data_IF_453625890918
#
_entry.id   IF_453625890918
#
_cell.length_a   1.000
_cell.length_b   1.000
_cell.length_c   1.000
_cell.angle_alpha   90.00
_cell.angle_beta   90.00
_cell.angle_gamma   90.00
#
_symmetry.space_group_name_H-M   'P 1'
#
loop_
_entity.id
_entity.type
_entity.pdbx_description
1 polymer ?
#
# COMPACT_ATOMS: atom_id res chain seq x y z
N UNK A 1 8.17 12.09 -5.13
CA UNK A 1 8.30 10.76 -4.97
C UNK A 1 6.67 10.06 -4.77
N UNK A 2 5.50 10.15 -5.34
CA UNK A 2 4.56 9.85 -4.75
C UNK A 2 4.75 7.80 -4.51
N UNK A 3 3.64 7.71 -4.10
CA UNK A 3 3.34 6.26 -3.45
C UNK A 3 1.86 6.14 -2.46
N UNK A 4 1.29 5.14 -2.44
CA UNK A 4 0.62 4.24 -3.14
C UNK A 4 -0.32 3.59 -2.55
N UNK A 5 -1.61 2.46 -3.46
CA UNK A 5 -2.55 1.69 -3.02
C UNK A 5 -2.66 0.44 -2.74
N UNK A 6 -2.72 -0.46 -1.71
CA UNK A 6 -3.63 -1.79 -1.90
C UNK A 6 -5.41 -1.40 -1.51
N UNK A 7 -6.15 -1.95 -2.47
CA UNK A 7 -7.32 -1.74 -1.82
C UNK A 7 -7.70 -3.31 -0.78
N UNK A 8 -8.31 -2.78 0.39
CA UNK A 8 -9.06 -3.45 1.49
C UNK A 8 -10.11 -3.57 1.84
N UNK A 9 -11.32 -3.77 0.96
CA UNK A 9 -12.60 -4.39 1.41
C UNK A 9 -12.30 -5.05 2.92
N UNK A 10 -12.41 -5.03 4.05
CA UNK A 10 -13.31 -5.91 4.88
C UNK A 10 -14.16 -7.26 4.53
N UNK A 11 -13.47 -8.00 3.91
CA UNK A 11 -14.59 -9.01 3.77
C UNK A 11 -14.20 -10.50 4.61
N UNK A 12 -14.80 -11.05 5.66
CA UNK A 12 -14.27 -12.20 6.38
C UNK A 12 -14.11 -13.29 5.48
N UNK A 13 -12.77 -13.05 4.56
CA UNK A 13 -12.52 -14.76 3.53
C UNK A 13 -12.30 -15.69 4.72
N UNK A 14 -12.62 -16.82 4.56
CA UNK A 14 -12.38 -18.31 5.19
C UNK A 14 -11.26 -18.78 4.49
N UNK A 15 -10.82 -19.40 5.30
CA UNK A 15 -9.37 -20.06 5.01
C UNK A 15 -9.65 -20.82 3.25
N UNK A 16 -10.84 -21.39 3.02
CA UNK A 16 -11.31 -21.97 1.87
C UNK A 16 -10.99 -20.98 0.67
N UNK A 17 -11.55 -19.79 0.71
CA UNK A 17 -11.63 -18.75 0.01
C UNK A 17 -10.14 -18.37 -0.41
N UNK A 18 -9.19 -17.78 0.74
CA UNK A 18 -8.08 -18.01 0.77
C UNK A 18 -7.14 -18.83 -0.15
N UNK A 19 -7.57 -20.21 0.02
CA UNK A 19 -6.78 -20.92 -0.88
C UNK A 19 -7.25 -21.60 -2.24
N UNK A 20 -8.39 -20.71 -2.39
CA UNK A 20 -9.09 -20.48 -4.03
C UNK A 20 -8.26 -19.42 -4.56
N UNK A 21 -8.35 -18.41 -3.79
CA UNK A 21 -7.60 -17.13 -4.79
C UNK A 21 -6.22 -17.55 -4.80
N UNK A 22 -5.48 -18.62 -4.07
CA UNK A 22 -3.52 -18.89 -4.47
C UNK A 22 -3.89 -20.11 -5.36
N UNK A 23 -5.19 -20.77 -5.58
CA UNK A 23 -5.30 -21.63 -6.65
C UNK A 23 -5.73 -21.01 -8.14
N UNK A 24 -6.62 -19.96 -8.20
CA UNK A 24 -7.42 -19.44 -9.19
C UNK A 24 -7.09 -18.23 -9.14
N UNK A 25 -6.08 -17.29 -8.63
CA UNK A 25 -5.86 -15.67 -8.87
C UNK A 25 -7.18 -14.87 -8.54
N UNK A 26 -8.32 -15.35 -8.02
CA UNK A 26 -9.65 -14.87 -7.89
C UNK A 26 -10.31 -14.91 -6.62
N UNK A 27 -10.81 -13.91 -6.82
CA UNK A 27 -11.86 -13.98 -5.21
C UNK A 27 -12.92 -14.17 -5.68
N UNK A 28 -14.12 -15.53 -4.27
CA UNK A 28 -15.23 -15.91 -4.44
C UNK A 28 -16.47 -14.80 -4.81
N UNK A 29 -17.38 -14.92 -5.59
CA UNK A 29 -18.75 -14.30 -5.88
C UNK A 29 -18.47 -12.76 -6.64
N UNK A 30 -17.44 -11.83 -6.64
CA UNK A 30 -16.76 -11.32 -7.56
C UNK A 30 -17.14 -11.44 -8.99
N UNK A 31 -17.68 -10.94 -10.22
CA UNK A 31 -17.31 -11.18 -11.50
C UNK A 31 -16.01 -11.66 -12.04
N UNK A 32 -15.86 -12.28 -12.64
CA UNK A 32 -14.49 -12.82 -13.38
C UNK A 32 -13.64 -11.03 -13.13
N UNK A 33 -11.92 -10.81 -12.67
CA UNK A 33 -11.84 -9.57 -12.58
C UNK A 33 -11.18 -9.35 -13.74
N UNK A 34 -11.92 -8.40 -14.60
CA UNK A 34 -11.79 -8.96 -16.39
C UNK A 34 -10.34 -7.70 -16.36
N UNK A 35 -9.25 -7.83 -15.36
CA UNK A 35 -8.37 -6.86 -15.16
C UNK A 35 -7.38 -7.84 -14.76
N UNK A 36 -5.78 -7.97 -15.26
CA UNK A 36 -4.96 -8.81 -15.40
C UNK A 36 -4.21 -8.95 -13.66
N UNK A 37 -3.75 -10.06 -13.55
CA UNK A 37 -3.39 -10.62 -12.46
C UNK A 37 -2.44 -9.60 -11.09
N UNK A 38 -2.17 -9.54 -10.04
CA UNK A 38 -1.31 -8.70 -9.28
C UNK A 38 0.35 -9.43 -9.88
N UNK A 39 0.87 -8.50 -10.20
CA UNK A 39 2.53 -8.52 -10.47
C UNK A 39 3.54 -8.90 -9.38
N UNK A 40 3.23 -9.76 -8.68
CA UNK A 40 4.45 -9.60 -7.50
C UNK A 40 6.05 -9.51 -7.88
N UNK A 41 6.40 -8.71 -6.91
CA UNK A 41 7.80 -8.18 -7.05
C UNK A 41 8.50 -8.53 -6.03
N UNK A 42 9.93 -8.60 -6.25
CA UNK A 42 11.17 -9.13 -4.52
C UNK A 42 12.18 -7.40 -5.24
N UNK A 43 12.98 -7.09 -4.74
CA UNK A 43 14.12 -6.65 -5.01
C UNK A 43 14.92 -6.51 -5.66
N UNK A 44 15.02 -7.60 -6.89
CA UNK A 44 15.43 -7.58 -7.93
C UNK A 44 14.65 -6.76 -8.95
N UNK A 45 13.64 -6.84 -8.97
CA UNK A 45 12.05 -6.68 -9.99
C UNK A 45 11.71 -5.85 -9.89
N UNK A 46 11.58 -4.80 -8.74
CA UNK A 46 11.43 -3.15 -7.84
C UNK A 46 12.32 -2.59 -9.11
N UNK A 47 13.39 -2.63 -9.28
CA UNK A 47 14.10 -0.98 -10.35
C UNK A 47 13.25 -1.33 -11.62
N UNK A 48 12.66 -2.31 -12.50
CA UNK A 48 12.16 -2.33 -13.29
C UNK A 48 10.84 -1.76 -13.73
N UNK A 49 10.21 -1.27 -12.50
CA UNK A 49 8.94 -0.44 -12.71
C UNK A 49 9.11 0.80 -13.03
N UNK A 50 8.07 1.12 -13.92
CA UNK A 50 8.29 2.53 -14.63
C UNK A 50 8.15 3.76 -13.37
N UNK A 51 9.16 4.52 -13.79
CA UNK A 51 9.30 5.90 -12.69
C UNK A 51 7.84 7.40 -14.24
N UNK A 52 7.34 7.92 -14.02
CA UNK A 52 6.63 8.64 -14.37
C UNK A 52 7.46 9.99 -13.49
N UNK A 53 7.62 10.97 -14.97
CA UNK A 53 8.30 12.67 -14.53
C UNK A 53 6.74 13.37 -14.43
N UNK A 54 6.80 14.10 -13.87
CA UNK A 54 6.03 14.64 -12.88
C UNK A 54 5.15 15.80 -14.45
N UNK A 55 6.02 16.44 -15.16
CA UNK A 55 5.72 17.48 -16.05
C UNK A 55 4.87 15.91 -17.63
N UNK A 56 5.56 15.30 -17.61
CA UNK A 56 4.79 14.55 -18.38
C UNK A 56 3.09 13.85 -18.02
N UNK A 57 3.20 12.91 -16.79
CA UNK A 57 1.75 12.61 -16.25
C UNK A 57 0.97 13.62 -16.34
N UNK A 58 1.25 14.75 -15.86
CA UNK A 58 0.40 15.73 -15.24
C UNK A 58 -0.43 16.24 -16.58
N UNK A 59 0.13 15.76 -18.56
CA UNK A 59 -0.27 16.20 -19.27
C UNK A 59 -1.08 15.09 -20.12
N UNK A 60 -0.33 14.04 -19.83
CA UNK A 60 -0.88 13.07 -20.69
C UNK A 60 -2.21 12.31 -20.55
N UNK A 61 -2.65 11.71 -20.62
CA UNK A 61 -3.72 10.86 -20.43
C UNK A 61 -3.59 9.20 -20.25
N UNK A 62 -2.58 9.24 -21.26
CA UNK A 62 -2.32 7.91 -21.69
C UNK A 62 -0.85 7.59 -20.31
N UNK A 63 -0.37 8.69 -19.96
CA UNK A 63 0.65 8.15 -18.56
C UNK A 63 -0.17 8.20 -17.50
N UNK A 64 -1.25 8.87 -16.90
CA UNK A 64 -1.79 8.89 -16.07
C UNK A 64 -2.70 7.27 -16.20
N UNK A 65 -2.90 6.82 -16.76
CA UNK A 65 -3.28 5.82 -17.24
C UNK A 65 -1.80 4.56 -17.31
N UNK A 66 -1.49 4.41 -17.38
CA UNK A 66 0.01 3.88 -17.56
C UNK A 66 -0.15 3.78 -15.32
N UNK A 67 0.55 4.93 -14.63
CA UNK A 67 0.71 5.09 -13.71
C UNK A 67 -0.84 4.17 -13.12
N UNK A 68 -1.66 4.45 -13.45
CA UNK A 68 -3.05 4.17 -12.60
C UNK A 68 -2.96 2.49 -12.37
N UNK A 69 -2.31 1.89 -13.64
CA UNK A 69 -2.72 0.71 -14.27
C UNK A 69 -1.55 -0.08 -13.31
N UNK A 70 -0.22 0.64 -13.42
CA UNK A 70 1.25 -0.20 -12.26
C UNK A 70 0.50 -0.13 -10.83
N UNK A 71 -0.47 0.86 -10.22
CA UNK A 71 -0.06 1.22 -9.36
C UNK A 71 -1.28 -0.21 -8.95
N UNK A 72 -2.62 -0.12 -9.56
CA UNK A 72 -3.61 -1.21 -9.49
C UNK A 72 -2.62 -2.81 -10.34
N UNK A 73 -1.29 -2.87 -10.89
CA UNK A 73 -0.74 -4.19 -10.97
C UNK A 73 0.02 -4.78 -9.77
N UNK A 74 0.53 -3.93 -9.70
CA UNK A 74 2.11 -3.73 -8.73
C UNK A 74 1.82 -3.23 -7.51
N UNK A 75 0.88 -2.60 -6.98
CA UNK A 75 0.63 -1.87 -5.90
C UNK A 75 1.40 -0.62 -5.80
N UNK A 76 2.63 -0.56 -6.83
CA UNK A 76 3.66 0.35 -6.54
C UNK A 76 3.60 1.53 -8.39
N UNK A 77 3.52 2.49 -7.83
CA UNK A 77 4.36 3.86 -9.31
C UNK A 77 4.86 5.04 -8.67
N UNK A 78 6.26 4.84 -8.66
CA UNK A 78 7.11 6.20 -8.82
C UNK A 78 6.56 7.57 -9.13
N UNK A 79 6.43 8.80 -8.72
CA UNK A 79 6.33 10.07 -9.41
C UNK A 79 7.58 11.01 -9.34
N UNK A 80 8.92 11.21 -9.97
CA UNK A 80 9.70 11.97 -10.17
C UNK A 80 9.52 13.32 -10.34
N UNK A 81 10.42 14.09 -10.18
CA UNK A 81 10.45 15.67 -10.54
C UNK A 81 9.30 16.89 -9.95
N UNK A 82 8.99 16.38 -8.81
CA UNK A 82 7.11 16.79 -8.56
C UNK A 82 7.74 17.70 -7.69
N UNK A 83 7.00 19.22 -8.32
CA UNK A 83 7.20 20.46 -7.87
C UNK A 83 6.71 20.51 -6.29
N UNK A 84 8.07 21.12 -5.13
CA UNK A 84 7.46 20.99 -3.87
C UNK A 84 5.88 22.06 -3.45
N UNK A 85 5.38 23.16 -4.27
CA UNK A 85 4.19 23.16 -3.90
C UNK A 85 3.38 22.59 -5.03
N UNK A 86 2.15 21.64 -4.97
CA UNK A 86 1.46 20.89 -6.34
C UNK A 86 0.20 21.31 -5.33
N UNK A 87 -0.07 22.17 -6.38
CA UNK A 87 -2.24 22.59 -5.87
C UNK A 87 -3.11 21.57 -6.61
N UNK A 88 -2.80 20.65 -5.47
CA UNK A 88 -3.58 19.02 -5.38
C UNK A 88 -4.67 19.09 -5.60
N UNK A 89 -6.25 18.91 -6.35
CA UNK A 89 -7.32 18.54 -6.35
C UNK A 89 -7.77 18.20 -4.81
N UNK A 90 -6.64 17.24 -4.27
CA UNK A 90 -7.50 16.25 -3.30
C UNK A 90 -7.90 17.47 -2.00
N UNK A 91 -7.57 19.07 -2.22
CA UNK A 91 -8.22 19.75 -1.45
C UNK A 91 -9.82 19.95 -1.21
N UNK A 92 -10.39 19.22 -2.66
CA UNK A 92 -11.07 19.80 -2.44
C UNK A 92 -12.20 18.60 -2.00
N UNK A 93 -11.50 17.10 -1.76
CA UNK A 93 -12.60 15.70 -1.22
C UNK A 93 -12.41 15.60 0.04
N UNK A 94 -13.49 14.74 0.33
CA UNK A 94 -13.86 14.81 2.16
C UNK A 94 -12.66 14.64 2.52
N UNK A 95 -11.57 14.06 2.30
CA UNK A 95 -10.30 13.75 2.94
C UNK A 95 -9.37 15.06 4.46
N UNK A 96 -9.75 16.02 2.93
CA UNK A 96 -9.37 17.25 3.80
C UNK A 96 -8.08 17.53 4.79
N UNK A 97 -6.98 16.75 4.99
CA UNK A 97 -6.43 16.87 5.72
C UNK A 97 -4.96 15.91 5.45
N UNK A 98 -4.05 16.69 4.27
CA UNK A 98 -2.20 16.63 4.29
C UNK A 98 -1.77 16.48 5.44
N UNK A 99 -1.36 15.92 6.04
CA UNK A 99 -0.21 15.64 7.25
C UNK A 99 1.15 16.04 6.70
N UNK A 100 2.10 17.11 7.31
CA UNK A 100 3.39 16.92 7.01
C UNK A 100 4.19 15.85 8.02
N UNK A 101 4.84 14.72 7.47
CA UNK A 101 5.82 14.05 8.22
C UNK A 101 7.25 14.13 7.87
N UNK A 102 7.20 15.38 9.22
CA UNK A 102 8.76 15.79 9.86
C UNK A 102 8.94 14.85 11.15
N UNK A 103 10.07 15.13 11.65
CA UNK A 103 10.65 14.94 13.01
C UNK A 103 10.30 16.28 14.00
N UNK A 104 9.92 15.96 15.02
CA UNK A 104 9.51 17.03 15.88
C UNK A 104 9.99 16.10 17.45
N UNK A 105 10.23 17.12 18.78
CA UNK A 105 10.37 17.06 19.23
C UNK A 105 8.91 16.50 20.37
N UNK A 106 8.68 15.76 21.53
CA UNK A 106 7.89 14.98 22.02
C UNK A 106 6.84 14.01 21.15
N UNK A 107 7.44 13.36 20.55
CA UNK A 107 6.73 13.11 18.71
C UNK A 107 5.75 11.99 18.97
N UNK A 108 4.30 12.59 19.19
CA UNK A 108 3.05 11.41 19.24
C UNK A 108 2.38 10.69 18.24
N UNK A 109 3.52 10.87 17.34
CA UNK A 109 3.13 9.66 16.31
C UNK A 109 4.52 9.00 15.82
N UNK A 110 5.08 7.95 15.63
CA UNK A 110 6.66 7.41 15.23
C UNK A 110 6.87 7.78 13.86
N UNK A 111 5.65 8.27 13.03
CA UNK A 111 6.03 8.74 11.70
C UNK A 111 7.22 10.21 12.12
N UNK A 112 6.53 10.84 13.13
CA UNK A 112 6.88 12.15 13.37
C UNK A 112 8.51 11.89 14.76
N UNK A 113 9.11 10.85 14.60
CA UNK A 113 10.34 10.69 14.93
C UNK A 113 11.41 10.84 14.35
N UNK A 114 13.09 10.26 15.22
CA UNK A 114 14.25 10.12 14.20
C UNK A 114 14.17 8.51 14.04
N UNK A 115 13.33 7.55 14.67
CA UNK A 115 13.50 6.27 14.57
C UNK A 115 12.85 5.59 13.08
N UNK A 116 13.67 4.77 13.02
CA UNK A 116 12.87 3.77 12.14
C UNK A 116 12.00 3.03 12.45
N UNK A 117 10.92 2.78 11.45
CA UNK A 117 9.28 2.01 11.35
C UNK A 117 9.57 0.75 11.20
N UNK A 118 10.24 0.45 10.49
CA UNK A 118 10.21 -1.00 9.80
C UNK A 118 9.17 -1.04 9.06
N UNK A 119 8.77 -2.39 8.33
CA UNK A 119 7.87 -2.66 7.15
C UNK A 119 6.23 -2.47 8.48
N UNK A 120 5.35 -2.05 7.77
CA UNK A 120 3.82 -1.87 8.49
C UNK A 120 3.08 -1.34 6.86
N UNK A 121 1.87 -1.39 7.55
CA UNK A 121 0.67 -0.43 6.68
C UNK A 121 0.30 0.52 7.60
N UNK A 122 -0.68 2.00 7.16
CA UNK A 122 -0.88 2.50 8.02
C UNK A 122 -2.50 2.92 8.47
N UNK A 123 -2.31 3.08 9.72
CA UNK A 123 -3.77 3.71 10.38
C UNK A 123 -4.77 2.07 10.53
N UNK A 124 -4.05 0.98 11.09
CA UNK A 124 -4.59 -0.57 11.02
C UNK A 124 -5.59 -0.44 12.29
N UNK A 125 -6.00 0.68 12.85
CA UNK A 125 -6.66 1.18 13.90
C UNK A 125 -7.92 1.67 13.42
N UNK A 126 -8.13 1.63 12.22
CA UNK A 126 -9.56 2.17 11.44
C UNK A 126 -10.15 0.64 11.03
N UNK A 127 -11.48 0.30 11.61
CA UNK A 127 -12.28 -0.65 10.42
C UNK A 127 -11.79 -0.22 8.82
N UNK A 128 -11.93 0.58 8.57
CA UNK A 128 -11.37 0.38 6.80
C UNK A 128 -10.38 1.37 6.61
N UNK A 129 -9.14 1.10 6.89
CA UNK A 129 -7.97 1.85 6.97
C UNK A 129 -7.73 2.35 5.34
N UNK A 130 -7.33 3.10 5.09
CA UNK A 130 -6.77 4.21 3.95
C UNK A 130 -6.18 2.92 2.66
N UNK A 131 -6.87 2.88 1.98
CA UNK A 131 -6.20 2.32 0.74
C UNK A 131 -4.92 2.70 -0.18
N UNK A 132 -5.43 3.89 -0.55
CA UNK A 132 -4.06 5.01 -1.23
C UNK A 132 -3.77 5.68 0.16
N UNK A 133 -2.47 5.41 0.32
CA UNK A 133 -1.53 6.01 0.81
C UNK A 133 -0.64 7.27 -0.06
N UNK A 134 -0.40 8.65 -0.05
CA UNK A 134 0.25 9.76 -0.94
C UNK A 134 1.49 10.43 -0.24
N UNK A 135 2.47 9.50 -0.39
CA UNK A 135 3.59 10.53 0.46
C UNK A 135 4.16 11.96 -1.19
N UNK A 136 4.65 12.86 -0.17
CA UNK A 136 5.43 13.68 -1.03
C UNK A 136 6.23 14.22 -0.25
N UNK A 137 7.75 13.43 -0.89
CA UNK A 137 8.88 14.17 -0.40
C UNK A 137 9.67 15.92 -0.61
N UNK A 138 8.99 16.50 0.11
CA UNK A 138 9.57 17.75 -0.01
C UNK A 138 10.77 18.42 0.32
N UNK A 139 11.59 17.87 1.41
CA UNK A 139 12.96 17.61 1.90
C UNK A 139 13.51 16.46 1.83
N UNK A 140 14.36 15.82 1.74
CA UNK A 140 15.36 14.46 2.00
C UNK A 140 15.83 14.66 3.26
N UNK A 141 16.15 13.74 4.08
CA UNK A 141 16.95 13.56 5.28
C UNK A 141 18.96 13.49 4.56
N UNK A 142 19.40 14.66 4.88
CA UNK A 142 21.33 14.15 4.90
C UNK A 142 21.84 13.04 4.41
N UNK A 143 21.34 12.24 5.50
CA UNK A 143 21.68 11.17 5.55
C UNK A 143 21.01 10.32 6.38
N UNK A 144 21.13 8.61 5.64
CA UNK A 144 20.81 7.34 7.03
C UNK A 144 19.32 6.84 6.62
N UNK A 145 18.43 7.92 6.16
CA UNK A 145 16.90 7.86 5.79
C UNK A 145 16.69 6.73 4.33
N UNK A 146 16.51 5.80 4.21
CA UNK A 146 16.14 5.20 2.61
C UNK A 146 14.61 4.72 2.91
N UNK A 147 13.82 5.01 1.73
CA UNK A 147 12.43 4.13 1.78
C UNK A 147 12.60 2.65 1.12
N UNK A 148 11.93 1.77 2.11
CA UNK A 148 11.99 0.80 2.11
C UNK A 148 10.51 0.29 1.66
N UNK A 149 10.14 -0.86 0.82
CA UNK A 149 9.18 -1.16 -0.23
C UNK A 149 8.96 -2.70 0.38
N UNK A 150 8.11 -3.43 0.72
CA UNK A 150 7.88 -5.44 0.67
C UNK A 150 6.86 -5.20 -0.06
N UNK A 151 6.45 -6.17 -0.36
CA UNK A 151 5.25 -6.79 -1.85
C UNK A 151 4.40 -7.68 -0.48
N UNK A 152 3.44 -7.23 0.28
CA UNK A 152 3.17 -7.99 1.13
C UNK A 152 2.38 -9.28 0.92
N UNK A 153 1.60 -9.24 -0.59
CA UNK A 153 1.16 -10.52 -1.36
C UNK A 153 2.40 -11.42 -1.28
N UNK A 154 3.51 -10.91 -2.03
CA UNK A 154 4.58 -11.89 -2.17
C UNK A 154 5.10 -12.57 -0.87
N UNK A 155 5.35 -11.28 -0.14
CA UNK A 155 5.37 -12.26 1.46
C UNK A 155 4.55 -13.06 1.97
N UNK A 156 3.23 -13.05 2.08
CA UNK A 156 2.29 -13.96 2.18
C UNK A 156 1.86 -15.14 1.57
N UNK A 157 2.47 -15.43 0.03
CA UNK A 157 2.90 -16.37 -0.72
C UNK A 157 4.12 -17.15 -0.55
N UNK A 158 5.30 -16.25 0.13
CA UNK A 158 6.30 -17.01 0.69
C UNK A 158 6.35 -17.48 1.71
N UNK A 159 5.61 -17.37 2.75
CA UNK A 159 5.07 -17.41 3.93
C UNK A 159 4.17 -18.78 3.78
N UNK A 160 3.03 -18.67 2.66
CA UNK A 160 2.12 -20.01 2.58
C UNK A 160 3.39 -21.27 2.52
N UNK A 161 4.25 -21.34 1.47
CA UNK A 161 4.92 -22.10 1.20
C UNK A 161 6.24 -22.61 2.18
N UNK A 162 6.82 -21.77 2.57
CA UNK A 162 7.98 -21.96 3.72
C UNK A 162 7.38 -22.39 5.23
N UNK A 163 6.37 -22.01 5.13
CA UNK A 163 5.84 -22.29 6.96
C UNK A 163 3.79 -21.89 6.84
N UNK A 164 3.40 -22.51 6.74
CA UNK A 164 2.25 -23.10 6.18
C UNK A 164 1.31 -22.51 7.89
N UNK A 165 2.05 -23.07 8.97
CA UNK A 165 1.32 -23.21 9.95
C UNK A 165 1.43 -21.62 10.39
N UNK A 166 2.49 -20.73 10.34
CA UNK A 166 2.64 -19.18 10.19
C UNK A 166 1.79 -18.63 9.57
N UNK A 167 1.07 -19.44 8.30
CA UNK A 167 0.76 -18.67 7.15
C UNK A 167 -1.23 -18.87 7.84
N UNK A 168 -1.15 -19.94 8.17
CA UNK A 168 -2.51 -19.93 8.82
C UNK A 168 -3.01 -19.05 10.31
N UNK A 169 -1.94 -18.95 11.30
CA UNK A 169 -1.71 -18.39 12.16
C UNK A 169 -2.37 -16.80 12.20
N UNK A 170 -1.29 -16.28 11.34
CA UNK A 170 -1.33 -15.01 10.20
C UNK A 170 -2.47 -13.98 9.52
N UNK A 171 -2.89 -15.74 9.10
CA UNK A 171 -3.92 -15.30 8.34
C UNK A 171 -5.48 -15.39 8.79
N UNK A 172 -5.43 -16.58 9.81
CA UNK A 172 -6.61 -17.00 11.08
C UNK A 172 -6.81 -15.92 12.21
N UNK A 173 -5.59 -15.19 12.73
CA UNK A 173 -6.16 -14.08 13.37
C UNK A 173 -6.80 -12.90 13.07
N UNK A 174 -7.05 -12.81 12.27
CA UNK A 174 -8.32 -11.91 11.43
C UNK A 174 -9.39 -11.31 11.99
N UNK A 175 -9.02 -11.96 13.51
CA UNK A 175 -10.39 -11.54 14.21
C UNK A 175 -10.15 -10.59 15.56
N UNK A 176 -9.01 -9.43 15.37
CA UNK A 176 -8.63 -8.54 16.23
C UNK A 176 -9.46 -7.44 15.84
N UNK A 177 -10.46 -7.70 17.41
CA UNK A 177 -11.78 -6.84 17.58
C UNK A 177 -13.34 -7.28 17.11
N UNK A 178 -13.32 -8.43 17.43
CA UNK A 178 -14.93 -9.01 17.77
C UNK A 178 -14.77 -9.13 19.37
N UNK A 179 -14.79 -8.05 20.42
CA UNK A 179 -15.45 -8.24 22.00
C UNK A 179 -16.87 -8.56 21.93
N UNK A 180 -17.40 -9.50 21.67
CA UNK A 180 -18.61 -9.78 22.22
C UNK A 180 -18.39 -9.34 23.77
N UNK A 181 -19.31 -8.29 24.19
CA UNK A 181 -20.11 -8.44 25.90
C UNK A 181 -21.27 -9.21 25.45
N UNK A 182 -21.09 -10.31 26.15
CA UNK A 182 -22.18 -10.77 26.32
C UNK A 182 -22.67 -10.37 27.92
N UNK A 183 -24.12 -10.58 28.52
CA UNK A 183 -24.88 -9.87 28.99
C UNK A 183 -24.33 -9.75 30.34
#
# INVERSE_FOLDING_TARGET
MFWVMTKTTLQKLSIAALRNIVESGSLPGFRRNTHDAQVLWTKETLPMLKYFDYEEYIKDEMEVYKLIYQLRTNGLAFVTDVPSKVESPIQNTFYRRIWDVRTVPQAINAAYSSADLGFHTDLLYFQNPPHLQLLHCIQSASKGRANVFANGYKSAVDLLHSDPEAFETTAGSLDIASYRIAP
#
